data_IF_533347365194
#
_entry.id   IF_533347365194
#
_cell.length_a   1.000
_cell.length_b   1.000
_cell.length_c   1.000
_cell.angle_alpha   90.00
_cell.angle_beta   90.00
_cell.angle_gamma   90.00
#
_symmetry.space_group_name_H-M   'P 1'
#
loop_
_entity.id
_entity.type
_entity.pdbx_description
1 polymer ?
#
# COMPACT_ATOMS: atom_id res chain seq x y z
N UNK A 1 8.36 9.40 -3.90
CA UNK A 1 8.74 8.89 -4.77
C UNK A 1 7.24 7.45 -5.14
N UNK A 2 7.22 6.87 -6.49
CA UNK A 2 6.00 6.33 -6.42
C UNK A 2 5.80 4.63 -6.06
N UNK A 3 5.13 4.27 -5.94
CA UNK A 3 5.20 2.79 -5.78
C UNK A 3 5.37 1.86 -6.89
N UNK A 4 5.53 0.73 -7.45
CA UNK A 4 5.69 0.00 -8.32
C UNK A 4 4.92 -1.51 -7.88
N UNK A 5 3.34 -1.73 -7.78
CA UNK A 5 2.97 -2.34 -7.31
C UNK A 5 2.88 -3.63 -8.61
N UNK A 6 3.00 -4.86 -7.87
CA UNK A 6 3.09 -5.99 -8.94
C UNK A 6 2.14 -7.05 -8.91
N UNK A 7 2.23 -7.93 -10.30
CA UNK A 7 1.32 -8.48 -10.61
C UNK A 7 0.92 -9.42 -9.31
N UNK A 8 1.41 -9.94 -8.79
CA UNK A 8 1.15 -10.81 -7.17
C UNK A 8 0.11 -9.65 -6.49
N UNK A 9 0.38 -8.64 -6.12
CA UNK A 9 -0.38 -7.53 -5.64
C UNK A 9 -1.75 -7.61 -6.09
N UNK A 10 -2.30 -7.88 -7.29
CA UNK A 10 -3.52 -8.09 -7.66
C UNK A 10 -3.92 -9.53 -7.98
N UNK A 11 -3.50 -10.48 -7.64
CA UNK A 11 -3.57 -11.73 -8.11
C UNK A 11 -4.75 -12.28 -8.31
N UNK A 12 -5.66 -12.00 -7.19
CA UNK A 12 -6.91 -11.99 -6.67
C UNK A 12 -8.21 -11.43 -7.92
N UNK A 13 -7.60 -10.31 -8.63
CA UNK A 13 -8.66 -9.64 -9.28
C UNK A 13 -8.25 -9.79 -10.60
N UNK A 14 -7.16 -10.74 -11.04
CA UNK A 14 -6.88 -11.51 -12.04
C UNK A 14 -7.80 -11.52 -13.40
N UNK A 15 -7.92 -11.41 -14.26
CA UNK A 15 -9.18 -11.54 -15.16
C UNK A 15 -10.00 -11.02 -15.54
N UNK A 16 -10.39 -9.91 -14.62
CA UNK A 16 -11.98 -9.05 -14.35
C UNK A 16 -12.08 -8.35 -16.07
N UNK A 17 -11.03 -8.20 -16.40
CA UNK A 17 -11.49 -7.22 -17.77
C UNK A 17 -12.29 -7.71 -18.52
N UNK A 18 -12.05 -9.43 -18.85
CA UNK A 18 -12.62 -10.02 -19.86
C UNK A 18 -13.54 -10.91 -19.40
N UNK A 19 -14.09 -10.59 -18.75
CA UNK A 19 -15.22 -11.49 -17.85
C UNK A 19 -17.09 -11.25 -18.24
N UNK A 20 -17.84 -11.38 -18.22
CA UNK A 20 -19.05 -11.09 -18.04
C UNK A 20 -18.91 -10.93 -16.58
N UNK A 21 -20.20 -9.68 -16.80
CA UNK A 21 -20.68 -8.90 -15.40
C UNK A 21 -20.96 -9.89 -14.09
N UNK A 22 -21.50 -10.89 -14.03
CA UNK A 22 -21.49 -12.06 -13.16
C UNK A 22 -20.20 -12.85 -12.96
N UNK A 23 -19.45 -12.81 -13.49
CA UNK A 23 -18.13 -13.63 -13.28
C UNK A 23 -17.15 -12.50 -12.41
N UNK A 24 -17.82 -11.18 -13.31
CA UNK A 24 -16.46 -10.18 -12.30
C UNK A 24 -17.08 -9.56 -11.24
N UNK A 25 -18.43 -9.72 -10.79
CA UNK A 25 -18.78 -10.02 -9.47
C UNK A 25 -18.36 -10.85 -8.53
N UNK A 26 -18.08 -12.50 -9.04
CA UNK A 26 -17.58 -13.01 -8.39
C UNK A 26 -15.99 -13.23 -8.55
N UNK A 27 -15.40 -12.42 -8.70
CA UNK A 27 -13.85 -12.33 -8.94
C UNK A 27 -13.79 -10.93 -7.29
N UNK A 28 -14.67 -9.74 -7.73
CA UNK A 28 -14.79 -9.17 -6.75
C UNK A 28 -14.88 -9.49 -5.54
N UNK A 29 -16.39 -10.64 -5.20
CA UNK A 29 -16.39 -11.38 -4.01
C UNK A 29 -15.22 -12.59 -3.50
N UNK A 30 -14.21 -13.35 -4.40
CA UNK A 30 -13.16 -13.99 -4.18
C UNK A 30 -12.50 -13.90 -3.83
N UNK A 31 -12.47 -12.02 -3.87
CA UNK A 31 -10.89 -11.22 -3.51
C UNK A 31 -11.52 -10.63 -2.07
N UNK A 32 -12.56 -10.19 -2.06
CA UNK A 32 -12.99 -10.63 -0.24
C UNK A 32 -13.46 -8.97 -0.04
N UNK A 33 -13.99 -8.35 -1.14
CA UNK A 33 -14.54 -7.11 -1.52
C UNK A 33 -15.84 -7.47 -1.23
N UNK A 34 -16.57 -6.39 -0.68
CA UNK A 34 -18.18 -5.99 -0.34
C UNK A 34 -18.30 -5.01 -1.33
N UNK A 35 -19.25 -4.79 -2.16
CA UNK A 35 -19.79 -3.44 -3.02
C UNK A 35 -20.33 -3.14 -1.90
N UNK A 36 -20.23 -1.47 -2.07
CA UNK A 36 -21.13 -0.46 -0.91
C UNK A 36 -21.34 1.08 -1.93
N UNK A 37 -21.73 1.60 -1.33
CA UNK A 37 -22.91 3.04 -1.85
C UNK A 37 -21.68 3.88 -2.68
N UNK A 38 -20.51 4.05 -2.28
CA UNK A 38 -19.59 4.39 -2.60
C UNK A 38 -18.86 3.98 -3.70
N UNK A 39 -19.03 2.24 -4.00
CA UNK A 39 -18.96 1.89 -5.27
C UNK A 39 -19.71 2.85 -6.21
N UNK A 40 -20.65 2.97 -6.15
CA UNK A 40 -21.40 3.35 -6.89
C UNK A 40 -21.16 5.32 -7.23
N UNK A 41 -20.81 5.41 -6.24
CA UNK A 41 -20.22 7.25 -6.89
C UNK A 41 -18.86 6.77 -7.26
N UNK A 42 -17.92 6.45 -6.85
CA UNK A 42 -17.06 5.59 -7.80
C UNK A 42 -16.63 5.79 -8.98
N UNK A 43 -17.88 4.77 -9.56
CA UNK A 43 -18.28 4.58 -10.45
C UNK A 43 -18.76 5.72 -11.39
N UNK A 44 -20.10 6.04 -11.08
CA UNK A 44 -20.32 7.49 -11.58
C UNK A 44 -19.21 8.57 -12.07
N UNK A 45 -18.63 9.16 -10.94
CA UNK A 45 -17.71 10.25 -11.12
C UNK A 45 -16.88 9.64 -12.24
N UNK A 46 -16.47 8.01 -12.75
CA UNK A 46 -15.65 8.18 -14.11
C UNK A 46 -16.41 7.55 -15.01
N UNK A 47 -17.45 7.80 -15.28
CA UNK A 47 -18.33 7.96 -16.37
C UNK A 47 -19.42 6.52 -16.10
N UNK A 48 -19.45 5.35 -15.69
CA UNK A 48 -20.15 4.53 -15.72
C UNK A 48 -21.21 4.19 -14.58
N UNK A 49 -22.30 3.78 -14.49
CA UNK A 49 -23.51 3.50 -13.57
C UNK A 49 -23.08 1.88 -13.57
N UNK A 50 -21.60 1.88 -13.08
CA UNK A 50 -21.72 0.25 -12.91
C UNK A 50 -20.82 0.22 -11.43
N UNK A 51 -21.41 -0.31 -10.67
CA UNK A 51 -21.05 -0.40 -8.77
C UNK A 51 -19.85 -1.66 -8.88
N UNK A 52 -19.85 -2.71 -9.66
CA UNK A 52 -18.91 -3.41 -9.77
C UNK A 52 -17.70 -3.08 -10.61
N UNK A 53 -17.48 -1.98 -10.99
CA UNK A 53 -16.37 -1.57 -11.48
C UNK A 53 -16.07 -0.30 -10.44
N UNK A 54 -16.79 0.34 -10.05
CA UNK A 54 -16.56 0.93 -8.97
C UNK A 54 -15.87 0.06 -7.88
N UNK A 55 -16.46 -1.09 -7.44
CA UNK A 55 -15.70 -1.69 -6.28
C UNK A 55 -14.15 -2.11 -6.73
N UNK A 56 -13.92 -2.78 -8.13
CA UNK A 56 -12.94 -3.07 -8.83
C UNK A 56 -12.21 -2.27 -8.84
N UNK A 57 -12.12 -0.68 -8.78
CA UNK A 57 -11.09 0.13 -8.99
C UNK A 57 -11.11 0.80 -7.84
N UNK A 58 -11.96 0.72 -6.73
CA UNK A 58 -11.69 0.93 -5.15
C UNK A 58 -10.55 -0.33 -4.90
N UNK A 59 -10.95 -1.26 -5.21
CA UNK A 59 -9.80 -2.55 -4.91
C UNK A 59 -8.63 -2.01 -5.19
N UNK A 60 -8.33 -1.96 -6.43
CA UNK A 60 -7.19 -1.36 -7.12
C UNK A 60 -6.58 -0.23 -5.84
N UNK A 61 -6.96 0.76 -6.18
CA UNK A 61 -6.37 2.01 -4.95
C UNK A 61 -6.35 1.52 -3.70
N UNK A 62 -7.01 0.74 -3.15
CA UNK A 62 -6.98 -0.15 -1.26
C UNK A 62 -5.35 -0.45 -2.02
N UNK A 63 -5.53 -1.66 -2.66
CA UNK A 63 -3.68 -1.59 -2.79
C UNK A 63 -3.21 -1.05 -2.88
N UNK A 64 -3.30 -0.34 -4.23
CA UNK A 64 -1.89 0.46 -3.87
C UNK A 64 -1.58 1.09 -2.73
N UNK A 65 -2.38 1.64 -2.22
CA UNK A 65 -2.60 2.55 -1.14
C UNK A 65 -1.64 1.95 0.27
N UNK A 66 -1.77 0.43 0.51
CA UNK A 66 -1.29 -0.28 1.46
C UNK A 66 0.27 -0.43 1.00
N UNK A 67 0.23 -0.59 -0.03
CA UNK A 67 1.84 -0.62 -0.55
C UNK A 67 2.83 0.62 -0.81
N UNK A 68 2.39 1.41 -0.98
CA UNK A 68 2.72 2.78 -0.59
C UNK A 68 3.06 2.63 0.71
N UNK A 69 1.71 2.69 1.56
CA UNK A 69 2.15 2.74 3.54
C UNK A 69 2.65 2.12 4.03
N UNK A 70 2.95 0.50 3.51
CA UNK A 70 4.04 -0.25 4.14
C UNK A 70 5.30 0.47 3.93
N UNK A 71 5.42 0.64 2.64
CA UNK A 71 6.96 1.38 1.88
C UNK A 71 7.58 2.40 3.07
N UNK A 72 6.72 3.55 2.65
CA UNK A 72 6.49 4.54 3.50
C UNK A 72 7.01 4.17 5.21
N UNK A 73 6.62 3.47 5.31
CA UNK A 73 6.89 3.22 7.28
C UNK A 73 8.09 2.04 7.24
N UNK A 74 8.44 1.85 6.52
CA UNK A 74 9.51 0.97 6.32
C UNK A 74 10.73 1.92 5.91
N UNK A 75 10.48 3.35 5.57
CA UNK A 75 11.62 3.73 5.14
C UNK A 75 11.74 4.72 6.17
N UNK A 76 10.40 5.63 7.03
CA UNK A 76 10.74 5.85 8.05
C UNK A 76 11.35 5.22 9.19
N UNK A 77 10.75 3.78 9.72
CA UNK A 77 11.67 3.21 10.21
C UNK A 77 13.16 2.62 10.28
N UNK A 78 13.39 2.78 9.36
CA UNK A 78 14.70 2.92 9.27
C UNK A 78 15.69 4.17 8.88
N UNK A 79 15.44 4.86 8.83
CA UNK A 79 15.88 6.30 9.13
C UNK A 79 16.26 6.64 10.44
N UNK A 80 15.00 5.92 11.36
CA UNK A 80 14.95 6.59 13.04
C UNK A 80 15.63 5.49 13.32
N UNK A 81 16.39 4.40 12.73
CA UNK A 81 17.56 3.24 13.09
C UNK A 81 18.79 3.48 12.61
N UNK A 82 18.99 4.59 11.72
CA UNK A 82 20.18 5.50 11.37
C UNK A 82 20.42 6.41 12.17
N UNK A 83 19.55 7.70 12.50
CA UNK A 83 20.01 8.33 13.79
C UNK A 83 20.00 7.79 14.65
N UNK A 84 19.28 6.65 15.19
CA UNK A 84 20.17 6.18 16.55
C UNK A 84 21.32 6.17 16.80
N UNK A 85 21.62 4.78 15.63
CA UNK A 85 23.06 4.52 15.36
C UNK A 85 24.09 5.39 15.39
N UNK A 86 23.78 6.66 14.73
CA UNK A 86 24.72 7.73 14.25
C UNK A 86 25.09 8.23 15.88
N UNK A 87 23.66 8.62 16.52
CA UNK A 87 24.20 9.36 18.07
C UNK A 87 24.60 8.53 18.85
N UNK A 88 24.37 6.93 18.68
CA UNK A 88 25.09 5.86 19.68
C UNK A 88 26.93 5.77 19.70
N UNK A 89 26.87 6.10 18.46
CA UNK A 89 28.60 6.06 17.51
C UNK A 89 29.08 7.45 18.29
N UNK A 90 28.72 8.73 18.26
CA UNK A 90 29.12 9.45 18.78
C UNK A 90 29.03 9.35 20.29
N UNK A 91 27.89 9.13 20.73
CA UNK A 91 28.29 9.09 22.33
C UNK A 91 29.48 8.13 22.74
N UNK A 92 29.42 6.85 22.05
CA UNK A 92 30.80 6.07 22.22
C UNK A 92 32.12 6.90 22.09
N UNK A 93 32.38 7.59 21.06
CA UNK A 93 33.72 8.28 20.81
C UNK A 93 33.91 9.30 22.01
N UNK A 94 32.40 9.99 22.70
CA UNK A 94 33.30 11.08 23.18
C UNK A 94 33.29 10.55 24.44
N UNK A 95 32.81 9.43 24.80
CA UNK A 95 32.87 8.60 26.37
C UNK A 95 34.85 7.95 26.19
N UNK A 96 34.83 7.36 24.96
CA UNK A 96 36.54 7.16 24.86
C UNK A 96 37.13 8.31 24.87
N UNK A 97 36.98 9.31 24.01
CA UNK A 97 37.69 10.74 24.10
C UNK A 97 38.01 11.28 26.03
N UNK A 98 36.88 11.39 26.53
CA UNK A 98 36.74 10.94 28.12
C UNK A 98 37.56 10.76 28.74
N UNK A 99 37.90 8.99 28.64
CA UNK A 99 38.52 8.09 29.16
C UNK A 99 39.93 8.18 29.02
N UNK A 100 39.74 8.72 28.18
CA UNK A 100 42.24 8.98 27.61
C UNK A 100 42.47 10.15 28.03
N UNK A 101 41.65 11.32 28.39
CA UNK A 101 42.08 12.18 29.28
C UNK A 101 41.81 12.47 30.69
N UNK A 102 41.50 11.44 31.29
CA UNK A 102 41.42 10.99 32.93
C UNK A 102 42.63 10.20 33.26
#
# INVERSE_FOLDING_TARGET
>A
MGITPSREDFVTLEGYAKKSKEERRAIIQNAGMEITDNDKEIAQFLGPEDEILGCFIRGIITICLRHFNNQRTKEFNEYIEDYKTAINDMIQQKTLEMNEWA
#
